data_IF_191435515572
#
_entry.id   IF_191435515572
#
_cell.length_a   1.000
_cell.length_b   1.000
_cell.length_c   1.000
_cell.angle_alpha   90.00
_cell.angle_beta   90.00
_cell.angle_gamma   90.00
#
_symmetry.space_group_name_H-M   'P 1'
#
loop_
_entity.id
_entity.type
_entity.pdbx_description
1 polymer ?
#
# COMPACT_ATOMS: atom_id res chain seq x y z
N UNK A 1 12.10 45.54 23.23
CA UNK A 1 11.22 44.47 22.98
C UNK A 1 12.25 43.53 23.12
N UNK A 2 12.79 42.10 23.61
CA UNK A 2 13.08 40.79 23.59
C UNK A 2 12.60 40.29 22.35
N UNK A 3 13.46 40.33 20.76
CA UNK A 3 13.02 39.36 19.99
C UNK A 3 13.18 37.69 20.42
N UNK A 4 12.17 37.31 20.74
CA UNK A 4 12.11 35.77 20.81
C UNK A 4 12.65 35.08 19.31
N UNK A 5 13.90 34.71 19.59
CA UNK A 5 14.07 33.81 18.54
C UNK A 5 13.53 32.54 18.29
N UNK A 6 12.29 32.47 17.26
CA UNK A 6 11.69 31.34 16.77
C UNK A 6 12.54 30.05 16.25
N UNK A 7 12.10 29.11 17.10
CA UNK A 7 12.95 27.42 16.33
C UNK A 7 11.65 26.86 15.45
N UNK A 8 12.31 26.90 14.31
CA UNK A 8 11.11 26.22 13.30
C UNK A 8 12.13 24.69 13.25
N UNK A 9 10.71 23.60 13.48
CA UNK A 9 11.21 22.21 13.38
C UNK A 9 10.34 21.64 13.28
N UNK A 10 10.79 20.34 12.77
CA UNK A 10 9.50 19.12 12.47
C UNK A 10 9.03 18.33 13.53
N UNK A 11 9.85 18.88 14.34
CA UNK A 11 9.25 18.31 15.79
C UNK A 11 7.89 18.93 16.85
N UNK A 12 7.22 18.02 17.18
CA UNK A 12 6.40 18.27 18.28
C UNK A 12 6.62 18.87 19.39
N UNK A 13 6.16 19.86 20.25
CA UNK A 13 6.25 20.18 22.09
C UNK A 13 6.75 18.94 22.67
N UNK A 14 6.13 17.80 22.57
CA UNK A 14 5.84 16.44 23.09
C UNK A 14 7.25 15.41 22.55
N UNK A 15 8.09 16.06 21.84
CA UNK A 15 9.05 15.38 20.94
C UNK A 15 8.89 14.14 19.55
N UNK A 16 7.60 13.88 19.68
CA UNK A 16 6.72 13.52 18.10
C UNK A 16 7.31 14.10 17.03
N UNK A 17 7.86 12.97 15.72
CA UNK A 17 7.64 13.82 14.72
C UNK A 17 6.61 14.34 13.70
N UNK A 18 6.48 15.56 13.38
CA UNK A 18 5.14 15.72 12.44
C UNK A 18 5.14 15.09 11.07
N UNK A 19 6.45 14.13 10.56
CA UNK A 19 6.13 13.59 9.21
C UNK A 19 6.04 12.38 9.77
N UNK A 20 6.10 11.82 10.80
CA UNK A 20 5.65 10.08 11.07
C UNK A 20 6.21 9.20 9.86
N UNK A 21 5.22 8.23 9.70
CA UNK A 21 6.06 7.49 9.48
C UNK A 21 4.55 7.22 7.81
N UNK A 22 4.17 8.48 7.51
CA UNK A 22 3.00 8.41 6.64
C UNK A 22 3.43 9.67 6.03
N UNK A 23 3.84 10.39 5.83
CA UNK A 23 4.23 11.53 5.25
C UNK A 23 5.02 11.99 4.50
N UNK A 24 5.13 12.19 3.22
CA UNK A 24 6.19 12.70 2.53
C UNK A 24 7.18 13.88 2.95
N UNK A 25 5.74 14.75 3.09
CA UNK A 25 6.40 16.33 3.03
C UNK A 25 5.18 17.18 3.75
N UNK A 26 5.83 18.12 5.03
CA UNK A 26 4.66 18.77 5.29
C UNK A 26 5.32 20.24 5.11
N UNK A 27 4.09 21.12 4.78
CA UNK A 27 4.69 22.75 4.74
C UNK A 27 4.15 23.42 5.99
N UNK A 28 4.84 24.34 6.52
CA UNK A 28 5.07 24.92 7.64
C UNK A 28 4.88 26.67 7.47
N UNK A 29 3.99 27.42 7.00
CA UNK A 29 3.89 28.74 6.12
C UNK A 29 3.46 29.70 7.56
N UNK A 30 4.36 30.36 8.36
CA UNK A 30 3.70 31.07 9.46
C UNK A 30 4.41 32.53 9.15
N UNK A 31 3.81 33.50 9.46
CA UNK A 31 4.06 34.67 9.61
C UNK A 31 5.65 35.18 10.44
N UNK A 32 5.51 34.51 11.38
CA UNK A 32 6.28 34.69 12.89
C UNK A 32 8.04 34.02 11.79
N UNK A 33 7.93 33.22 10.95
CA UNK A 33 9.28 32.74 10.69
C UNK A 33 10.05 34.24 10.14
N UNK A 34 11.00 34.72 10.68
CA UNK A 34 11.32 35.70 10.42
C UNK A 34 12.78 35.58 10.73
N UNK A 35 13.70 36.48 9.70
CA UNK A 35 14.78 36.96 9.87
C UNK A 35 15.90 36.22 10.82
N UNK A 36 16.63 35.74 11.47
CA UNK A 36 16.97 35.19 12.88
C UNK A 36 16.63 34.03 13.44
N UNK A 37 15.61 33.23 12.66
CA UNK A 37 14.86 32.52 13.51
C UNK A 37 16.14 31.24 13.33
N UNK A 38 15.77 29.79 14.11
CA UNK A 38 16.98 28.79 14.07
C UNK A 38 15.96 28.07 13.69
N UNK A 39 16.25 27.50 12.32
CA UNK A 39 16.04 26.26 11.57
C UNK A 39 16.69 24.83 11.88
N UNK A 40 16.17 23.98 12.51
CA UNK A 40 16.32 22.53 12.96
C UNK A 40 16.03 21.70 11.98
N UNK A 41 16.72 20.78 11.25
CA UNK A 41 17.05 19.97 10.24
C UNK A 41 16.90 18.00 10.50
N UNK A 42 16.29 17.29 11.33
CA UNK A 42 16.80 16.25 11.40
C UNK A 42 17.70 15.44 10.86
N UNK A 43 18.44 14.67 11.40
CA UNK A 43 18.98 13.38 10.27
C UNK A 43 18.12 13.01 9.15
N UNK A 44 17.31 12.81 9.70
CA UNK A 44 16.21 11.85 8.14
C UNK A 44 15.13 12.77 7.66
N UNK A 45 15.32 13.91 7.31
CA UNK A 45 14.92 15.18 6.80
C UNK A 45 15.98 16.14 5.85
N UNK A 46 15.07 16.33 4.82
CA UNK A 46 15.17 17.51 4.12
C UNK A 46 14.39 18.97 4.61
N UNK A 47 15.02 20.46 4.39
CA UNK A 47 14.17 21.52 4.79
C UNK A 47 13.91 21.98 3.16
N UNK A 48 13.36 22.66 3.17
CA UNK A 48 13.48 23.58 1.74
C UNK A 48 12.94 25.03 2.08
N UNK A 49 13.44 26.02 2.17
CA UNK A 49 12.72 27.18 2.81
C UNK A 49 12.47 28.14 1.15
N UNK A 50 11.15 28.44 1.03
CA UNK A 50 10.77 29.35 0.34
C UNK A 50 10.53 30.68 0.41
N UNK A 51 10.41 31.63 -0.41
CA UNK A 51 9.56 32.70 0.41
C UNK A 51 8.97 33.47 -1.39
N UNK A 52 7.82 33.95 -1.53
CA UNK A 52 7.12 34.14 -2.67
C UNK A 52 6.76 33.45 -4.15
N UNK A 53 6.95 32.15 -3.14
CA UNK A 53 7.41 30.89 -3.93
C UNK A 53 8.46 30.94 -4.40
N UNK A 54 9.74 31.67 -4.64
CA UNK A 54 10.59 30.96 -5.08
C UNK A 54 11.34 30.17 -3.82
N UNK A 55 12.53 29.23 -4.47
CA UNK A 55 13.22 28.29 -3.04
C UNK A 55 13.87 29.27 -3.23
N UNK A 56 14.54 29.39 -1.95
CA UNK A 56 15.62 30.18 -1.68
C UNK A 56 16.95 29.37 -1.38
N UNK A 57 17.16 28.21 -0.40
CA UNK A 57 17.97 27.15 -0.37
C UNK A 57 17.10 25.82 0.39
N UNK A 58 18.08 24.93 0.43
CA UNK A 58 17.50 23.65 0.60
C UNK A 58 18.91 22.69 1.60
N UNK A 59 17.91 22.24 3.18
CA UNK A 59 19.14 22.48 4.42
C UNK A 59 19.31 20.46 4.21
N UNK A 60 20.29 20.27 4.58
CA UNK A 60 20.32 18.90 5.21
C UNK A 60 20.48 19.50 6.87
N UNK A 61 20.25 17.87 7.45
CA UNK A 61 20.59 18.04 8.56
C UNK A 61 21.49 18.92 9.34
N UNK A 62 21.11 19.46 10.26
CA UNK A 62 21.72 20.39 11.19
C UNK A 62 20.68 21.82 11.72
N UNK A 63 21.62 22.34 12.41
CA UNK A 63 20.94 24.03 12.86
C UNK A 63 21.41 25.02 11.88
N UNK A 64 20.53 25.88 11.69
CA UNK A 64 21.04 26.70 10.67
C UNK A 64 20.25 28.37 11.27
N UNK A 65 20.82 29.34 11.35
CA UNK A 65 20.25 30.80 11.39
C UNK A 65 19.49 31.10 10.29
N UNK A 66 18.27 31.43 9.98
CA UNK A 66 17.96 31.66 8.87
C UNK A 66 17.97 33.75 8.32
N UNK A 67 18.94 34.03 7.70
CA UNK A 67 19.58 34.97 7.31
C UNK A 67 18.49 35.47 6.03
N UNK A 68 17.83 36.28 6.19
CA UNK A 68 17.32 36.91 4.88
C UNK A 68 18.25 37.48 4.35
N UNK A 69 18.40 37.49 2.93
CA UNK A 69 19.01 38.22 2.12
C UNK A 69 18.75 39.63 2.25
N UNK A 70 19.78 40.10 2.83
CA UNK A 70 20.10 41.69 3.06
C UNK A 70 19.18 42.67 1.57
N UNK A 71 17.91 42.93 1.74
CA UNK A 71 17.83 43.79 0.71
C UNK A 71 17.14 45.17 1.53
N UNK A 72 18.93 45.75 1.96
CA UNK A 72 18.95 46.96 2.84
C UNK A 72 17.76 48.37 2.20
N UNK A 73 16.79 48.55 3.23
CA UNK A 73 16.34 50.02 2.60
C UNK A 73 14.93 49.57 2.15
N UNK A 74 14.35 48.73 1.63
CA UNK A 74 12.90 48.90 0.94
C UNK A 74 11.80 48.10 2.36
N UNK A 75 12.45 47.09 2.84
CA UNK A 75 12.16 46.32 4.13
C UNK A 75 11.37 47.40 4.93
N UNK A 76 12.48 48.26 5.58
CA UNK A 76 11.69 49.09 6.72
C UNK A 76 10.68 49.93 6.23
N UNK A 77 10.42 50.66 5.30
CA UNK A 77 9.66 51.63 4.57
C UNK A 77 8.52 50.36 3.91
N UNK A 78 8.47 49.15 3.66
CA UNK A 78 7.49 48.69 3.44
C UNK A 78 6.76 48.30 4.52
N UNK A 79 7.77 47.63 6.23
CA UNK A 79 7.23 47.82 7.37
C UNK A 79 6.03 48.83 7.56
N UNK A 80 6.35 50.16 7.75
CA UNK A 80 5.83 51.06 8.04
C UNK A 80 4.80 51.35 7.52
N UNK A 81 4.19 51.14 5.93
CA UNK A 81 3.46 51.05 5.16
C UNK A 81 2.28 49.91 5.94
N UNK A 82 2.66 49.04 6.03
CA UNK A 82 1.96 47.46 6.09
C UNK A 82 1.79 47.65 7.51
N UNK A 83 1.16 48.30 8.43
CA UNK A 83 1.04 47.97 10.19
C UNK A 83 1.83 46.93 10.61
N UNK A 84 3.26 46.83 10.32
CA UNK A 84 4.37 45.93 10.84
C UNK A 84 3.55 44.54 10.25
N UNK A 85 2.73 44.02 9.86
CA UNK A 85 3.26 42.78 9.05
C UNK A 85 3.95 42.96 8.37
N UNK A 86 4.92 41.99 7.77
CA UNK A 86 6.08 41.79 7.01
C UNK A 86 5.56 40.92 5.74
N UNK A 87 5.41 41.44 4.35
CA UNK A 87 4.93 40.97 3.35
C UNK A 87 5.91 39.59 2.65
N UNK A 88 6.54 39.18 3.36
CA UNK A 88 7.37 38.45 2.88
C UNK A 88 6.79 37.03 3.79
N UNK A 89 5.86 36.50 3.12
CA UNK A 89 5.57 34.66 3.88
C UNK A 89 6.62 33.96 3.51
N UNK A 90 7.28 33.30 4.59
CA UNK A 90 8.39 32.65 4.66
C UNK A 90 7.52 31.23 4.80
N UNK A 91 7.71 29.76 3.48
CA UNK A 91 7.43 28.52 3.72
C UNK A 91 8.65 27.70 3.95
N UNK A 92 8.47 26.94 4.90
CA UNK A 92 9.60 25.55 5.27
C UNK A 92 9.06 24.71 5.30
N UNK A 93 9.51 23.79 4.04
CA UNK A 93 8.84 22.68 3.81
C UNK A 93 9.97 21.48 4.28
N UNK A 94 9.53 20.55 5.23
CA UNK A 94 10.29 19.55 5.66
C UNK A 94 9.63 18.47 5.03
N UNK A 95 10.53 17.32 4.21
CA UNK A 95 10.57 16.59 3.59
C UNK A 95 10.98 15.25 4.00
N UNK A 96 11.05 14.34 4.07
CA UNK A 96 10.83 12.96 4.88
C UNK A 96 11.96 11.94 3.76
N UNK A 97 13.02 11.77 4.63
CA UNK A 97 14.22 11.04 3.84
C UNK A 97 14.08 9.39 4.40
N UNK A 98 13.22 9.22 5.15
CA UNK A 98 13.21 7.78 5.68
C UNK A 98 12.66 6.27 4.38
N UNK A 99 12.32 5.59 4.53
CA UNK A 99 12.06 4.74 3.63
C UNK A 99 11.03 4.27 4.01
N UNK A 100 9.99 4.94 3.45
CA UNK A 100 8.02 4.46 3.44
C UNK A 100 7.59 3.52 2.94
N UNK A 101 7.10 3.08 3.26
CA UNK A 101 5.91 2.07 2.56
C UNK A 101 4.80 2.27 2.11
N UNK A 102 4.73 2.57 0.88
CA UNK A 102 3.62 2.66 0.29
C UNK A 102 2.87 1.24 -0.31
N UNK A 103 1.66 1.18 -0.29
CA UNK A 103 0.83 0.61 -0.86
C UNK A 103 -0.50 0.39 -1.92
N UNK A 104 -0.28 -0.22 -2.78
CA UNK A 104 -1.31 -0.01 -4.00
C UNK A 104 -2.25 -1.46 -4.09
N UNK A 105 -3.28 -1.30 -4.76
CA UNK A 105 -4.32 -2.55 -4.68
C UNK A 105 -5.35 -2.46 -5.52
N UNK A 106 -5.42 -3.55 -6.47
CA UNK A 106 -6.64 -2.94 -7.46
C UNK A 106 -6.91 -4.42 -8.40
N UNK A 107 -7.80 -4.32 -9.70
CA UNK A 107 -8.25 -5.57 -10.14
C UNK A 107 -7.53 -5.81 -10.99
N UNK A 108 -7.15 -7.02 -12.01
CA UNK A 108 -6.44 -7.08 -13.08
C UNK A 108 -7.66 -8.28 -13.49
N UNK A 109 -8.05 -8.50 -14.75
CA UNK A 109 -8.13 -9.76 -15.72
C UNK A 109 -7.41 -10.95 -16.27
N UNK A 110 -7.63 -12.16 -15.45
CA UNK A 110 -7.02 -13.08 -16.58
C UNK A 110 -7.43 -13.43 -17.92
N UNK A 111 -6.66 -13.95 -18.45
CA UNK A 111 -6.77 -14.68 -20.37
C UNK A 111 -8.34 -15.52 -20.25
N UNK A 112 -8.60 -15.96 -18.92
CA UNK A 112 -10.78 -16.49 -19.17
C UNK A 112 -11.10 -15.25 -18.53
N UNK A 113 -10.81 -13.92 -18.45
CA UNK A 113 -11.57 -13.49 -17.91
C UNK A 113 -11.88 -13.31 -16.17
N UNK A 114 -11.41 -14.04 -15.87
CA UNK A 114 -11.44 -14.24 -14.15
C UNK A 114 -10.85 -12.72 -13.37
N UNK A 115 -11.41 -12.28 -12.45
CA UNK A 115 -10.85 -10.90 -11.72
C UNK A 115 -9.93 -11.37 -10.74
N UNK A 116 -8.97 -10.93 -10.79
CA UNK A 116 -7.63 -11.19 -9.70
C UNK A 116 -7.09 -9.68 -8.82
N UNK A 117 -7.41 -9.99 -7.91
CA UNK A 117 -7.30 -8.70 -7.01
C UNK A 117 -5.74 -8.90 -6.75
N UNK A 118 -5.01 -7.82 -6.67
CA UNK A 118 -3.98 -7.56 -7.12
C UNK A 118 -3.08 -6.88 -5.43
N UNK A 119 -2.33 -6.91 -4.88
CA UNK A 119 -1.59 -5.76 -4.14
C UNK A 119 -0.24 -5.73 -3.91
N UNK A 120 0.77 -4.58 -4.65
CA UNK A 120 2.18 -4.27 -4.73
C UNK A 120 2.19 -3.24 -3.12
N UNK A 121 3.00 -3.95 -2.38
CA UNK A 121 3.72 -3.28 -1.48
C UNK A 121 5.41 -2.68 -1.76
N UNK A 122 5.19 -1.51 -1.85
CA UNK A 122 6.61 -1.01 -2.23
C UNK A 122 7.09 -0.09 -1.50
N UNK A 123 8.63 0.07 -1.35
CA UNK A 123 9.24 0.96 -0.27
C UNK A 123 10.12 1.90 -1.00
N UNK A 124 9.84 3.68 -0.58
CA UNK A 124 10.22 4.53 -1.49
C UNK A 124 10.67 5.61 -0.21
N UNK A 125 12.00 6.40 -0.82
CA UNK A 125 12.54 7.35 -0.14
C UNK A 125 13.36 7.98 -1.08
N UNK A 126 13.31 9.37 -0.46
CA UNK A 126 13.57 10.43 -1.24
C UNK A 126 16.03 10.60 -0.59
N UNK A 127 16.44 10.79 -1.88
CA UNK A 127 18.20 10.78 -1.35
C UNK A 127 18.53 12.23 -1.97
N UNK A 128 18.59 13.03 -2.47
CA UNK A 128 19.14 13.76 -2.94
C UNK A 128 18.58 15.42 -2.64
N UNK A 129 19.21 16.06 -2.67
CA UNK A 129 18.30 17.70 -2.70
C UNK A 129 17.46 17.86 -3.88
N UNK A 130 18.66 17.22 -5.51
CA UNK A 130 17.59 17.75 -6.47
C UNK A 130 16.42 17.08 -6.41
N UNK A 131 15.87 15.46 -5.90
CA UNK A 131 14.97 15.05 -5.51
C UNK A 131 13.98 15.44 -4.84
N UNK A 132 14.62 16.35 -3.68
CA UNK A 132 13.31 17.05 -2.58
C UNK A 132 13.18 17.72 -3.40
N UNK A 133 13.65 18.50 -4.38
CA UNK A 133 12.83 19.77 -5.17
C UNK A 133 11.83 18.89 -6.02
N UNK A 134 12.47 18.33 -6.76
CA UNK A 134 11.05 17.56 -7.61
C UNK A 134 9.80 17.16 -7.17
N UNK A 135 10.60 16.56 -6.14
CA UNK A 135 8.95 15.89 -5.37
C UNK A 135 7.97 17.11 -5.28
N UNK A 136 8.40 17.87 -4.23
CA UNK A 136 7.75 19.75 -4.23
C UNK A 136 6.68 20.00 -5.48
N UNK A 137 7.86 20.28 -6.34
CA UNK A 137 7.28 20.70 -7.69
C UNK A 137 6.32 20.08 -8.53
N UNK A 138 6.34 18.84 -8.37
CA UNK A 138 6.01 17.94 -8.89
C UNK A 138 4.90 17.05 -8.27
N UNK A 139 4.84 16.55 -7.26
CA UNK A 139 3.50 16.42 -6.41
C UNK A 139 2.67 17.43 -5.40
N UNK A 140 1.59 17.81 -5.54
CA UNK A 140 0.14 18.90 -5.35
C UNK A 140 0.64 18.36 -3.40
N UNK A 141 0.66 19.68 -2.98
CA UNK A 141 0.38 19.26 -1.87
C UNK A 141 -1.43 19.16 -1.58
N UNK A 142 -1.63 18.14 -0.17
CA UNK A 142 -3.08 17.88 0.07
C UNK A 142 -2.95 18.88 1.50
N UNK A 143 -3.66 20.15 1.23
CA UNK A 143 -3.34 21.27 2.50
C UNK A 143 -2.02 21.41 2.68
N UNK A 144 -1.52 21.08 3.68
CA UNK A 144 0.08 21.40 4.22
C UNK A 144 0.83 19.88 3.58
N UNK A 145 0.75 19.05 3.49
CA UNK A 145 0.58 17.59 3.86
C UNK A 145 0.88 17.08 2.41
N UNK A 146 2.55 16.00 1.74
CA UNK A 146 2.37 15.17 1.00
C UNK A 146 2.10 14.01 1.55
N UNK A 147 1.15 13.23 1.85
CA UNK A 147 1.19 11.96 2.45
C UNK A 147 1.19 10.35 1.25
N UNK A 148 1.45 9.69 1.70
CA UNK A 148 1.86 8.32 1.16
C UNK A 148 0.67 7.97 0.02
N UNK A 149 -0.27 8.13 0.52
CA UNK A 149 -1.54 8.13 -0.02
C UNK A 149 -1.23 8.99 -1.49
N UNK A 150 -1.12 10.14 -1.58
CA UNK A 150 -0.98 11.05 -3.04
C UNK A 150 0.09 10.09 -4.04
N UNK A 151 0.93 9.56 -3.11
CA UNK A 151 2.17 8.34 -4.57
C UNK A 151 1.17 7.38 -4.85
N UNK A 152 0.56 6.69 -3.75
CA UNK A 152 -0.01 5.67 -4.40
C UNK A 152 -1.28 5.58 -5.38
N UNK A 153 -2.03 7.00 -5.15
CA UNK A 153 -2.98 7.24 -6.19
C UNK A 153 -2.16 8.03 -7.64
N UNK A 154 -1.03 8.41 -7.47
CA UNK A 154 -0.21 8.73 -9.02
C UNK A 154 0.47 7.27 -9.67
N UNK A 155 0.92 6.33 -8.39
CA UNK A 155 1.50 5.37 -9.20
C UNK A 155 0.45 4.50 -9.43
N UNK A 156 -0.81 4.59 -8.89
CA UNK A 156 -2.10 3.56 -9.68
C UNK A 156 -1.87 2.68 -10.86
N UNK A 157 -2.42 4.16 -12.05
CA UNK A 157 -2.43 3.52 -13.33
C UNK A 157 -1.15 2.78 -13.56
N UNK A 158 0.11 3.53 -13.57
CA UNK A 158 1.50 2.42 -13.99
C UNK A 158 1.82 1.15 -13.42
N UNK A 159 1.05 0.89 -12.21
CA UNK A 159 1.02 -0.43 -11.69
C UNK A 159 0.15 -1.34 -12.25
N UNK A 160 -1.01 -0.62 -12.87
CA UNK A 160 -2.34 -1.38 -13.19
C UNK A 160 -1.86 -1.70 -14.62
N UNK A 161 -1.02 -0.69 -15.19
CA UNK A 161 -0.90 -1.13 -16.83
C UNK A 161 0.33 -2.46 -16.64
N UNK A 162 1.23 -2.20 -15.75
CA UNK A 162 2.35 -2.94 -15.58
C UNK A 162 1.54 -4.92 -15.30
N UNK A 163 0.84 -4.78 -14.27
CA UNK A 163 0.02 -6.16 -13.87
C UNK A 163 -0.45 -6.59 -15.29
N UNK A 164 -1.19 -5.63 -15.93
CA UNK A 164 -2.17 -5.72 -16.68
C UNK A 164 -1.82 -6.55 -17.87
N UNK A 165 -0.42 -5.66 -18.45
CA UNK A 165 0.01 -6.36 -19.70
C UNK A 165 0.47 -7.72 -19.42
N UNK A 166 1.12 -8.61 -18.41
CA UNK A 166 1.06 -10.33 -18.25
C UNK A 166 -0.27 -10.38 -17.85
N UNK A 167 -1.11 -9.89 -16.80
CA UNK A 167 -2.10 -10.81 -16.57
C UNK A 167 -2.72 -11.49 -17.57
N UNK A 168 -3.71 -10.50 -18.35
CA UNK A 168 -4.56 -10.54 -19.59
C UNK A 168 -3.95 -11.78 -20.01
N UNK A 169 -2.84 -12.07 -20.55
CA UNK A 169 -2.65 -12.97 -21.48
C UNK A 169 -2.01 -14.50 -20.62
N UNK A 170 -2.26 -14.69 -19.09
CA UNK A 170 -1.57 -15.63 -18.46
C UNK A 170 -3.02 -16.23 -18.10
N UNK A 171 -3.20 -17.47 -17.78
CA UNK A 171 -4.15 -18.19 -17.04
C UNK A 171 -3.87 -18.05 -15.84
N UNK A 172 -5.31 -18.02 -15.14
CA UNK A 172 -5.26 -17.46 -13.60
C UNK A 172 -4.42 -18.53 -13.30
N UNK A 173 -4.20 -19.96 -13.44
CA UNK A 173 -3.62 -20.92 -12.48
C UNK A 173 -2.25 -20.59 -12.95
N UNK A 174 -1.55 -20.23 -13.67
CA UNK A 174 -0.15 -19.83 -14.49
C UNK A 174 0.27 -18.29 -13.70
N UNK A 175 -0.38 -17.81 -12.95
CA UNK A 175 -0.25 -16.53 -12.36
C UNK A 175 0.53 -16.32 -11.57
N UNK A 176 1.15 -17.84 -10.93
CA UNK A 176 1.80 -17.62 -9.61
C UNK A 176 3.70 -17.87 -10.63
N UNK A 177 3.23 -18.93 -11.51
CA UNK A 177 4.52 -19.05 -12.29
C UNK A 177 5.05 -17.83 -12.92
N UNK A 178 4.49 -16.70 -13.37
CA UNK A 178 4.26 -15.38 -13.81
C UNK A 178 5.14 -14.51 -12.36
N UNK A 179 5.08 -14.83 -11.92
CA UNK A 179 4.77 -13.56 -10.33
C UNK A 179 6.07 -13.05 -10.46
N UNK A 180 7.58 -13.58 -10.83
CA UNK A 180 8.87 -12.96 -10.57
C UNK A 180 8.73 -11.79 -11.67
N UNK A 181 8.12 -12.21 -13.60
CA UNK A 181 8.25 -11.34 -14.50
C UNK A 181 7.27 -10.42 -14.29
N UNK A 182 6.31 -10.47 -13.88
CA UNK A 182 5.10 -9.47 -13.04
C UNK A 182 6.05 -8.45 -12.23
N UNK A 183 6.53 -9.03 -11.30
CA UNK A 183 7.23 -7.84 -10.54
C UNK A 183 8.57 -6.89 -10.98
N UNK A 184 8.94 -7.71 -11.75
CA UNK A 184 10.19 -6.98 -12.48
C UNK A 184 9.69 -5.95 -13.61
N UNK A 185 8.97 -6.12 -14.11
CA UNK A 185 7.91 -5.70 -15.07
C UNK A 185 7.23 -4.30 -13.72
N UNK A 186 6.75 -4.55 -13.10
CA UNK A 186 5.97 -3.53 -12.63
C UNK A 186 7.35 -2.32 -11.59
N UNK A 187 8.25 -3.34 -11.27
CA UNK A 187 9.78 -2.31 -10.74
C UNK A 187 9.92 -1.64 -11.90
N UNK A 188 10.09 -2.13 -12.82
CA UNK A 188 10.84 -1.53 -14.08
C UNK A 188 10.27 0.02 -14.46
N UNK A 189 8.46 -0.26 -14.70
CA UNK A 189 7.79 0.80 -14.79
C UNK A 189 7.77 1.94 -13.99
N UNK A 190 7.26 1.21 -12.35
CA UNK A 190 7.26 2.37 -11.07
C UNK A 190 9.02 2.68 -11.12
N UNK A 191 9.40 1.96 -11.08
CA UNK A 191 11.04 2.79 -10.80
C UNK A 191 11.12 4.63 -11.75
N UNK A 192 11.10 4.33 -13.55
CA UNK A 192 10.79 5.20 -14.25
C UNK A 192 9.72 6.24 -13.88
N UNK A 193 8.69 5.71 -13.77
CA UNK A 193 7.29 6.80 -13.29
C UNK A 193 7.51 7.34 -11.80
N UNK A 194 8.37 6.79 -10.54
CA UNK A 194 8.62 7.42 -9.41
C UNK A 194 10.02 8.19 -9.21
N UNK A 195 11.00 8.22 -10.47
CA UNK A 195 11.90 8.81 -10.56
C UNK A 195 11.33 10.55 -11.03
N UNK A 196 10.41 10.53 -11.95
CA UNK A 196 10.22 11.74 -12.70
C UNK A 196 9.41 12.80 -11.12
N UNK A 197 9.32 12.11 -10.27
CA UNK A 197 8.86 12.99 -8.81
C UNK A 197 9.90 13.07 -7.92
N UNK A 198 11.28 12.75 -8.05
CA UNK A 198 12.24 12.34 -7.43
C UNK A 198 11.94 11.28 -6.36
N UNK A 199 11.74 10.15 -6.44
CA UNK A 199 11.67 9.07 -5.80
C UNK A 199 11.75 8.21 -6.22
N UNK A 200 12.62 7.73 -5.34
CA UNK A 200 13.71 6.64 -5.54
C UNK A 200 12.90 5.36 -4.79
N UNK A 201 12.39 4.38 -5.76
CA UNK A 201 12.27 3.02 -5.25
C UNK A 201 13.38 1.75 -4.89
N UNK A 202 13.11 1.72 -3.66
CA UNK A 202 13.83 0.92 -2.93
C UNK A 202 13.47 -0.75 -3.28
N UNK A 203 12.74 -1.13 -3.10
CA UNK A 203 12.12 -2.76 -3.26
C UNK A 203 10.68 -2.55 -3.21
N UNK A 204 10.11 -3.74 -4.33
CA UNK A 204 8.66 -4.13 -3.92
C UNK A 204 8.13 -5.46 -3.91
N UNK A 205 6.76 -5.64 -3.71
CA UNK A 205 6.04 -6.60 -3.43
C UNK A 205 4.76 -6.95 -4.18
N UNK A 206 4.68 -8.16 -5.02
CA UNK A 206 3.71 -8.18 -5.37
C UNK A 206 2.87 -8.92 -5.31
N UNK A 207 1.55 -9.15 -5.03
CA UNK A 207 0.55 -10.51 -4.57
C UNK A 207 -0.17 -10.36 -5.35
N UNK A 208 -0.78 -11.30 -5.73
CA UNK A 208 -2.18 -11.65 -6.93
C UNK A 208 -2.69 -13.03 -6.27
N UNK A 209 -3.87 -12.68 -6.26
CA UNK A 209 -5.04 -13.72 -6.34
C UNK A 209 -6.92 -13.49 -6.40
N UNK A 210 -7.03 -14.89 -6.98
CA UNK A 210 -8.14 -14.78 -7.28
C UNK A 210 -9.07 -13.48 -6.17
N UNK A 211 -10.14 -12.69 -7.03
CA UNK A 211 -10.86 -11.97 -6.20
C UNK A 211 -12.47 -12.99 -5.76
N UNK A 212 -12.83 -13.48 -6.17
CA UNK A 212 -13.54 -14.13 -5.78
C UNK A 212 -13.27 -15.92 -4.77
N UNK A 213 -13.62 -15.38 -3.40
CA UNK A 213 -13.59 -16.83 -2.85
C UNK A 213 -13.70 -18.21 -3.23
N UNK A 214 -14.86 -18.27 -3.69
CA UNK A 214 -15.05 -19.81 -4.63
C UNK A 214 -13.56 -20.49 -5.56
N UNK A 215 -13.48 -19.25 -6.18
CA UNK A 215 -11.88 -19.65 -6.94
C UNK A 215 -10.68 -20.40 -6.32
N UNK A 216 -10.61 -19.25 -5.47
CA UNK A 216 -9.78 -19.53 -4.23
C UNK A 216 -9.86 -21.16 -3.53
N UNK A 217 -11.36 -21.23 -2.93
CA UNK A 217 -11.54 -22.14 -2.94
C UNK A 217 -11.10 -23.49 -3.48
N UNK A 218 -11.65 -23.45 -4.83
CA UNK A 218 -11.14 -24.87 -5.87
C UNK A 218 -9.66 -24.62 -6.18
N UNK A 219 -8.82 -23.35 -6.23
CA UNK A 219 -7.74 -23.77 -6.53
C UNK A 219 -7.00 -24.14 -5.51
N UNK A 220 -6.84 -24.07 -3.91
CA UNK A 220 -6.92 -24.84 -2.91
C UNK A 220 -6.85 -26.41 -3.03
N UNK A 221 -8.12 -26.74 -3.27
CA UNK A 221 -8.67 -28.06 -3.75
C UNK A 221 -7.65 -28.84 -4.89
N UNK A 222 -7.35 -28.19 -5.59
CA UNK A 222 -6.31 -28.92 -7.30
C UNK A 222 -4.77 -28.78 -6.23
N UNK A 223 -4.20 -27.72 -5.33
CA UNK A 223 -3.24 -27.68 -4.71
C UNK A 223 -3.08 -29.19 -3.67
N UNK A 224 -4.37 -29.77 -3.70
CA UNK A 224 -4.13 -31.12 -2.56
C UNK A 224 -4.43 -32.14 -3.65
N UNK A 225 -4.17 -32.04 -4.90
CA UNK A 225 -3.85 -33.20 -5.80
C UNK A 225 -4.95 -33.60 -6.60
N UNK A 226 -6.38 -32.98 -6.41
CA UNK A 226 -7.42 -33.06 -6.93
C UNK A 226 -7.31 -32.60 -8.26
N UNK A 227 -7.77 -33.53 -9.36
CA UNK A 227 -7.76 -32.60 -10.87
C UNK A 227 -8.83 -31.66 -11.32
N UNK A 228 -9.17 -30.66 -11.52
CA UNK A 228 -9.97 -29.80 -11.78
C UNK A 228 -11.45 -30.27 -11.73
N UNK A 229 -11.95 -31.23 -12.21
CA UNK A 229 -13.27 -32.20 -12.55
C UNK A 229 -13.68 -32.30 -10.71
N UNK A 230 -12.82 -32.89 -10.07
CA UNK A 230 -13.30 -33.55 -9.02
C UNK A 230 -12.82 -32.07 -8.08
N UNK A 231 -12.25 -31.10 -8.09
CA UNK A 231 -12.22 -29.93 -7.37
C UNK A 231 -13.27 -29.42 -7.14
N UNK A 232 -14.11 -29.02 -8.39
CA UNK A 232 -15.37 -28.91 -8.83
C UNK A 232 -16.82 -29.64 -7.98
N UNK A 233 -16.43 -30.61 -8.60
CA UNK A 233 -17.46 -32.06 -7.90
C UNK A 233 -17.71 -31.90 -6.43
N UNK A 234 -16.00 -31.55 -5.75
CA UNK A 234 -16.35 -31.80 -4.27
C UNK A 234 -16.46 -30.48 -3.80
N UNK A 235 -16.35 -29.63 -4.38
CA UNK A 235 -16.96 -28.05 -4.09
C UNK A 235 -18.35 -28.07 -3.71
N UNK A 236 -18.67 -28.74 -5.22
CA UNK A 236 -20.22 -28.62 -5.10
C UNK A 236 -21.22 -29.32 -4.23
N UNK A 237 -20.67 -30.67 -3.94
CA UNK A 237 -20.62 -31.32 -2.91
C UNK A 237 -20.62 -31.24 -1.28
N UNK A 238 -19.90 -30.37 -0.99
CA UNK A 238 -19.83 -29.76 0.21
C UNK A 238 -20.52 -28.21 0.49
N UNK A 239 -20.51 -27.80 -0.79
CA UNK A 239 -21.48 -26.60 -0.36
C UNK A 239 -23.22 -27.36 -0.84
N UNK A 240 -23.48 -28.29 -0.91
CA UNK A 240 -24.58 -29.05 -1.02
C UNK A 240 -25.33 -29.56 0.52
N UNK A 241 -24.03 -30.18 0.97
CA UNK A 241 -24.10 -29.95 2.09
C UNK A 241 -24.14 -29.47 3.27
N UNK A 242 -23.62 -28.18 3.52
CA UNK A 242 -23.54 -26.84 3.97
C UNK A 242 -25.04 -26.29 3.73
N UNK A 243 -25.47 -26.27 2.86
CA UNK A 243 -27.25 -25.88 2.60
C UNK A 243 -28.14 -26.94 2.90
N UNK A 244 -27.56 -28.38 3.92
CA UNK A 244 -28.71 -29.55 3.98
C UNK A 244 -29.67 -29.73 3.22
N UNK A 245 -28.57 -29.60 1.98
CA UNK A 245 -29.56 -30.44 0.42
C UNK A 245 -29.57 -31.61 0.37
N UNK A 246 -27.80 -32.02 0.60
CA UNK A 246 -27.31 -33.75 0.41
C UNK A 246 -26.80 -33.86 2.03
N UNK A 247 -26.71 -35.05 2.66
CA UNK A 247 -26.16 -35.24 3.67
C UNK A 247 -24.95 -35.07 2.53
N UNK A 248 -23.90 -35.20 3.86
CA UNK A 248 -22.54 -35.04 3.49
C UNK A 248 -22.17 -36.67 2.98
N UNK A 249 -22.24 -37.81 3.55
CA UNK A 249 -22.00 -39.67 2.68
C UNK A 249 -22.54 -39.29 1.42
N UNK A 250 -23.54 -39.19 0.99
CA UNK A 250 -23.98 -38.63 -0.32
C UNK A 250 -23.12 -38.24 -1.15
N UNK A 251 -23.19 -36.79 -0.71
CA UNK A 251 -22.01 -35.77 -1.98
C UNK A 251 -21.16 -36.61 -1.91
N UNK A 252 -20.50 -37.06 -0.91
CA UNK A 252 -18.90 -37.77 -1.12
C UNK A 252 -18.83 -39.20 -1.83
N UNK A 253 -20.35 -39.77 -1.88
CA UNK A 253 -20.30 -41.31 -2.24
C UNK A 253 -20.00 -41.16 -4.07
N UNK A 254 -19.28 -40.35 -5.04
CA UNK A 254 -19.23 -40.16 -5.95
C UNK A 254 -17.64 -39.58 -6.08
N UNK A 255 -16.43 -39.55 -4.86
CA UNK A 255 -15.45 -39.31 -4.86
C UNK A 255 -14.20 -40.18 -5.05
N UNK A 256 -13.50 -40.40 -5.63
CA UNK A 256 -12.02 -41.03 -5.98
C UNK A 256 -11.30 -41.73 -4.96
N UNK A 257 -11.57 -40.48 -3.84
CA UNK A 257 -10.77 -41.22 -2.75
C UNK A 257 -11.44 -40.25 -1.15
N UNK A 258 -11.09 -41.52 -0.38
CA UNK A 258 -11.35 -40.95 1.18
C UNK A 258 -11.32 -40.06 1.72
N UNK A 259 -11.50 -38.64 2.17
CA UNK A 259 -11.42 -37.95 2.99
C UNK A 259 -11.24 -38.20 4.06
N UNK A 260 -10.02 -38.19 4.78
CA UNK A 260 -10.21 -38.01 6.43
C UNK A 260 -9.66 -38.89 7.04
N UNK A 261 -9.12 -40.31 6.50
CA UNK A 261 -8.67 -41.35 6.63
C UNK A 261 -9.50 -42.20 7.65
N UNK A 262 -10.51 -41.78 7.61
CA UNK A 262 -11.59 -42.48 8.40
C UNK A 262 -12.81 -42.80 7.83
N UNK A 263 -13.57 -43.86 8.06
CA UNK A 263 -14.81 -44.58 7.30
C UNK A 263 -16.14 -43.91 7.86
N UNK A 264 -15.61 -43.84 9.32
CA UNK A 264 -17.20 -43.51 9.80
C UNK A 264 -17.50 -41.87 9.63
N UNK A 265 -17.36 -41.24 8.78
CA UNK A 265 -17.38 -40.06 8.55
C UNK A 265 -18.76 -39.86 7.02
N UNK A 266 -18.00 -40.88 6.25
CA UNK A 266 -18.26 -40.70 4.87
C UNK A 266 -19.39 -41.99 4.46
N UNK A 267 -19.61 -43.20 5.66
CA UNK A 267 -20.47 -44.48 4.84
C UNK A 267 -21.85 -43.92 5.44
N UNK A 268 -22.87 -44.09 4.79
CA UNK A 268 -24.43 -43.73 4.32
C UNK A 268 -24.60 -45.10 5.46
N UNK A 269 -25.20 -44.16 6.39
CA UNK A 269 -25.91 -44.91 7.26
C UNK A 269 -26.89 -45.55 7.05
N UNK A 270 -26.92 -46.72 6.32
CA UNK A 270 -27.78 -47.52 5.55
C UNK A 270 -29.06 -47.56 6.85
N UNK A 271 -30.34 -47.47 6.17
CA UNK A 271 -31.35 -47.96 6.94
C UNK A 271 -30.91 -48.80 8.21
N UNK A 272 -30.84 -48.78 9.57
CA UNK A 272 -30.97 -49.91 10.01
C UNK A 272 -31.86 -50.60 9.47
N UNK A 273 -32.30 -51.83 8.68
CA UNK A 273 -33.19 -52.81 8.44
C UNK A 273 -32.84 -54.19 9.84
N UNK A 274 -33.33 -53.52 10.71
CA UNK A 274 -33.77 -53.84 12.14
C UNK A 274 -34.53 -55.25 11.64
N UNK A 275 -33.56 -56.31 11.44
CA UNK A 275 -34.21 -57.83 11.17
C UNK A 275 -34.60 -58.19 12.24
N UNK A 276 -35.58 -58.02 13.31
CA UNK A 276 -36.18 -59.16 13.85
C UNK A 276 -35.31 -60.14 13.92
N UNK A 277 -34.10 -60.40 14.91
CA UNK A 277 -33.47 -61.80 14.80
C UNK A 277 -34.45 -62.64 15.66
N UNK A 278 -35.76 -63.43 15.20
CA UNK A 278 -35.88 -64.43 16.04
C UNK A 278 -35.38 -65.38 16.08
N UNK A 279 -35.33 -65.84 17.48
CA UNK A 279 -34.81 -66.89 18.49
C UNK A 279 -35.29 -67.89 17.54
N UNK A 280 -34.41 -69.04 17.66
CA UNK A 280 -35.34 -70.60 17.09
C UNK A 280 -35.56 -71.02 18.46
N UNK A 281 -36.85 -71.25 18.48
CA UNK A 281 -37.45 -71.88 19.67
C UNK A 281 -37.13 -72.95 19.90
N UNK A 282 -36.57 -73.55 20.76
CA UNK A 282 -36.29 -75.14 21.25
C UNK A 282 -37.71 -76.07 21.20
N UNK A 283 -37.29 -76.61 20.52
CA UNK A 283 -38.95 -78.00 20.82
C UNK A 283 -37.96 -79.15 20.66
N UNK A 284 -37.84 -79.58 21.91
CA UNK A 284 -37.78 -80.89 22.45
C UNK A 284 -36.44 -82.04 21.75
#
# INVERSE_FOLDING_TARGET
>A
MAITRQVITSLNRDGSNLLGTRRLAIRISDESIVSGSLLTVESNEFCVLKARGAVLDVYETGQYALTTPDKPLLGSIAQGFFGGNSPWVYEVIYINRSKLLVRSQGIATSAEMAEMAYQVDYYIHIDTREAALELITHLPFNGNVIDISEVADYAGPAIEQAINQVVQVTKMEQINEHIYEIREGVKAHLTEFLAGFGILLNDLKVLILPKDDRMRELISLQAIGLSPIEAVRYYLALKMAERGLVSAPNAAAGLPFNIGGQPTGFYPLGPETGLPTQAPTASQ
#
